data_IF_977046021675
#
_entry.id   IF_977046021675
#
_cell.length_a   1.000
_cell.length_b   1.000
_cell.length_c   1.000
_cell.angle_alpha   90.00
_cell.angle_beta   90.00
_cell.angle_gamma   90.00
#
_symmetry.space_group_name_H-M   'P 1'
#
loop_
_entity.id
_entity.type
_entity.pdbx_description
1 polymer ?
#
# COMPACT_ATOMS: atom_id res chain seq x y z
N UNK A 1 -4.80 -1.44 11.98
CA UNK A 1 -5.16 -2.55 10.76
C UNK A 1 -4.60 -2.92 9.44
N UNK A 2 -4.40 -4.60 9.54
CA UNK A 2 -3.71 -5.16 8.28
C UNK A 2 -4.41 -5.54 7.72
N UNK A 3 -3.95 -5.46 5.81
CA UNK A 3 -4.52 -6.61 5.01
C UNK A 3 -3.22 -7.41 4.44
N UNK A 4 -4.11 -8.39 3.83
CA UNK A 4 -3.45 -9.40 2.54
C UNK A 4 -4.11 -9.25 1.27
N UNK A 5 -2.93 -9.18 0.32
CA UNK A 5 -3.56 -8.76 -0.88
C UNK A 5 -3.59 -10.52 -1.64
N UNK A 6 -4.44 -10.99 -2.40
CA UNK A 6 -4.29 -11.72 -3.61
C UNK A 6 -3.26 -11.70 -4.25
N UNK A 7 -2.90 -12.91 -4.91
CA UNK A 7 -1.56 -13.14 -5.77
C UNK A 7 -1.70 -11.82 -6.97
N UNK A 8 -2.28 -11.54 -7.86
CA UNK A 8 -2.72 -10.74 -8.35
C UNK A 8 -3.22 -9.05 -7.94
N UNK A 9 -2.89 -8.94 -6.80
CA UNK A 9 -3.21 -7.13 -6.53
C UNK A 9 -1.35 -6.49 -5.89
N UNK A 10 -0.69 -7.38 -6.74
CA UNK A 10 0.71 -6.52 -6.39
C UNK A 10 0.91 -4.94 -6.44
N UNK A 11 0.43 -4.64 -7.35
CA UNK A 11 0.29 -3.03 -7.36
C UNK A 11 -0.81 -2.41 -6.22
N UNK A 12 -1.83 -2.97 -5.88
CA UNK A 12 -2.52 -2.23 -4.67
C UNK A 12 -2.03 -2.69 -3.67
N UNK A 13 -1.20 -3.75 -3.04
CA UNK A 13 -0.80 -3.76 -1.68
C UNK A 13 0.52 -2.87 -2.31
N UNK A 14 1.34 -2.39 -2.84
CA UNK A 14 1.98 -1.43 -3.03
C UNK A 14 1.54 -0.04 -2.52
N UNK A 15 0.41 0.19 -3.19
CA UNK A 15 -0.56 1.29 -2.75
C UNK A 15 -0.84 1.18 -1.17
N UNK A 16 -1.45 -0.08 -0.84
CA UNK A 16 -1.45 0.43 0.40
C UNK A 16 -0.70 0.53 1.40
N UNK A 17 0.82 0.19 1.40
CA UNK A 17 2.10 0.22 1.64
C UNK A 17 2.51 1.19 1.90
N UNK A 18 2.25 2.14 0.73
CA UNK A 18 2.28 4.00 0.54
C UNK A 18 1.61 4.10 1.42
N UNK A 19 0.36 4.45 2.02
CA UNK A 19 -0.46 5.05 2.62
C UNK A 19 -0.21 4.40 4.08
N UNK A 20 1.12 3.80 4.00
CA UNK A 20 1.31 3.26 5.72
C UNK A 20 0.64 1.96 5.93
N UNK A 21 -0.21 0.98 5.43
CA UNK A 21 -0.86 0.11 6.10
C UNK A 21 0.09 -0.93 5.64
N UNK A 22 -0.22 -2.06 6.89
CA UNK A 22 0.79 -3.31 6.78
C UNK A 22 -0.07 -4.34 5.68
N UNK A 23 0.77 -4.72 4.91
CA UNK A 23 -0.37 -5.03 3.72
C UNK A 23 0.89 -6.43 3.32
N UNK A 24 0.46 -7.63 3.68
CA UNK A 24 0.95 -8.46 3.11
C UNK A 24 0.84 -8.72 1.89
N UNK A 25 1.37 -9.70 0.88
CA UNK A 25 1.49 -10.21 -0.44
C UNK A 25 2.41 -10.87 -0.87
N UNK A 26 2.44 -12.09 -1.43
CA UNK A 26 3.11 -12.81 -2.11
C UNK A 26 2.63 -13.46 -3.32
N UNK A 27 3.18 -13.18 -4.69
CA UNK A 27 2.90 -13.10 -5.99
C UNK A 27 1.83 -14.81 -5.78
N UNK A 28 2.87 -15.88 -5.35
CA UNK A 28 2.84 -17.38 -5.20
C UNK A 28 1.86 -18.00 -4.14
N UNK A 29 1.24 -16.82 -3.53
CA UNK A 29 0.73 -17.38 -2.13
C UNK A 29 -0.56 -18.80 -2.71
N UNK A 30 -1.15 -19.41 -1.69
CA UNK A 30 -1.70 -20.26 -2.35
C UNK A 30 -3.20 -20.03 -1.64
N UNK A 31 -4.52 -19.96 -2.11
CA UNK A 31 -5.80 -19.93 -1.04
C UNK A 31 -5.29 -20.30 0.50
N UNK A 32 -4.80 -21.37 0.57
CA UNK A 32 -5.22 -21.94 1.86
C UNK A 32 -4.07 -21.46 3.01
N UNK A 33 -2.92 -20.84 1.96
CA UNK A 33 -1.70 -19.78 2.87
C UNK A 33 -2.44 -18.64 3.09
N UNK A 34 -3.11 -18.15 2.24
CA UNK A 34 -3.89 -16.60 2.28
C UNK A 34 -4.75 -16.62 3.48
N UNK A 35 -5.48 -17.40 3.67
CA UNK A 35 -6.73 -17.74 4.67
C UNK A 35 -5.75 -18.47 6.20
N UNK A 36 -4.60 -19.29 5.97
CA UNK A 36 -3.94 -19.40 7.04
C UNK A 36 -3.53 -18.20 7.77
N UNK A 37 -2.96 -17.04 6.92
CA UNK A 37 -2.14 -15.77 7.23
C UNK A 37 -2.99 -14.81 7.79
N UNK A 38 -4.16 -14.60 7.54
CA UNK A 38 -5.41 -13.77 7.47
C UNK A 38 -5.92 -13.95 9.28
N UNK A 39 -6.01 -15.41 8.95
CA UNK A 39 -6.65 -15.73 10.36
C UNK A 39 -5.57 -15.43 11.37
N UNK A 40 -4.39 -16.22 11.34
CA UNK A 40 -3.27 -15.50 12.15
C UNK A 40 -3.00 -14.33 12.67
N UNK A 41 -2.98 -13.64 11.67
CA UNK A 41 -2.33 -12.47 11.84
C UNK A 41 -3.34 -11.19 12.34
N UNK A 42 -4.94 -11.67 11.86
CA UNK A 42 -5.91 -10.58 12.03
C UNK A 42 -6.00 -10.00 10.62
N UNK A 43 -6.13 -10.48 9.69
CA UNK A 43 -5.46 -9.32 8.54
C UNK A 43 -6.96 -9.33 7.81
N UNK A 44 -7.50 -8.52 6.86
CA UNK A 44 -8.21 -8.23 6.17
C UNK A 44 -7.75 -9.10 4.73
N UNK A 45 -8.69 -9.48 4.24
CA UNK A 45 -8.37 -10.17 2.92
C UNK A 45 -8.69 -9.14 1.48
N UNK A 46 -8.28 -9.00 0.63
CA UNK A 46 -8.42 -7.97 -0.40
C UNK A 46 -8.09 -8.92 -1.63
N UNK A 47 -9.59 -9.27 -2.56
CA UNK A 47 -9.11 -10.46 -3.59
C UNK A 47 -10.60 -9.66 -4.45
N UNK A 48 -10.06 -10.29 -5.80
CA UNK A 48 -11.09 -10.10 -6.79
C UNK A 48 -11.87 -11.44 -6.78
N UNK A 49 -11.39 -12.72 -6.68
CA UNK A 49 -12.19 -13.95 -6.28
C UNK A 49 -13.45 -14.45 -5.94
N UNK A 50 -13.94 -14.40 -5.83
CA UNK A 50 -15.57 -14.67 -5.62
C UNK A 50 -15.87 -15.50 -5.06
N UNK A 51 -15.12 -16.83 -5.31
CA UNK A 51 -15.20 -18.26 -4.77
C UNK A 51 -14.40 -17.88 -3.26
N UNK A 52 -12.93 -17.21 -3.49
CA UNK A 52 -12.15 -17.22 -1.99
C UNK A 52 -12.80 -16.14 -1.19
N UNK A 53 -13.50 -15.25 -1.81
CA UNK A 53 -14.37 -14.56 -0.57
C UNK A 53 -15.23 -15.47 0.32
N UNK A 54 -16.38 -16.45 -0.78
CA UNK A 54 -17.04 -17.33 -0.33
C UNK A 54 -16.59 -18.08 0.90
N UNK A 55 -15.43 -18.48 0.68
CA UNK A 55 -14.65 -19.74 1.23
C UNK A 55 -14.42 -18.97 2.70
N UNK A 56 -14.43 -17.92 2.89
CA UNK A 56 -13.52 -17.38 4.00
C UNK A 56 -14.05 -17.02 5.22
N UNK A 57 -14.11 -17.93 6.52
CA UNK A 57 -14.31 -17.35 7.64
C UNK A 57 -13.42 -16.39 8.11
N UNK A 58 -13.18 -15.75 7.47
CA UNK A 58 -11.77 -13.90 8.11
C UNK A 58 -13.45 -13.62 8.20
N UNK A 59 -13.27 -13.30 9.77
CA UNK A 59 -13.90 -11.85 9.73
C UNK A 59 -14.20 -11.00 8.66
N UNK A 60 -13.28 -10.00 8.40
CA UNK A 60 -13.27 -9.16 6.85
C UNK A 60 -12.53 -9.72 5.70
N UNK A 61 -13.37 -9.33 4.65
CA UNK A 61 -13.20 -9.45 3.48
C UNK A 61 -13.07 -8.74 2.51
N UNK A 62 -12.73 -8.21 1.89
CA UNK A 62 -13.01 -7.08 0.65
C UNK A 62 -13.21 -7.82 -0.87
N UNK A 63 -14.63 -7.77 -1.55
CA UNK A 63 -14.14 -8.50 -2.60
C UNK A 63 -14.31 -6.80 -4.30
N UNK A 64 -13.35 -6.99 -4.88
CA UNK A 64 -13.28 -5.64 -5.44
C UNK A 64 -13.25 -6.14 -6.96
N UNK A 65 -13.94 -5.43 -7.59
CA UNK A 65 -14.71 -5.58 -8.79
C UNK A 65 -13.74 -4.66 -10.02
N UNK A 66 -13.29 -3.69 -9.66
CA UNK A 66 -11.80 -3.05 -10.84
C UNK A 66 -10.93 -3.80 -10.74
N UNK A 67 -10.33 -3.52 -11.87
CA UNK A 67 -9.28 -4.16 -12.89
C UNK A 67 -7.74 -2.92 -12.89
N UNK A 68 -8.85 -1.84 -12.30
CA UNK A 68 -6.87 -1.12 -12.44
C UNK A 68 -6.61 -0.58 -10.86
N UNK A 69 -5.36 -0.49 -10.41
CA UNK A 69 -4.88 -0.50 -9.47
C UNK A 69 -5.11 0.63 -8.22
N UNK A 70 -5.58 1.82 -9.07
CA UNK A 70 -5.90 3.22 -8.36
C UNK A 70 -7.57 3.10 -7.98
N UNK A 71 -8.33 2.28 -8.77
CA UNK A 71 -9.67 2.29 -8.54
C UNK A 71 -10.02 1.44 -7.69
N UNK A 72 -9.19 0.23 -7.94
CA UNK A 72 -9.12 -0.68 -6.35
C UNK A 72 -8.11 -0.36 -5.07
N UNK A 73 -7.90 0.83 -5.21
CA UNK A 73 -7.10 1.68 -4.00
C UNK A 73 -9.10 2.35 -3.41
N UNK A 74 -9.62 2.97 -4.11
CA UNK A 74 -10.86 3.50 -3.98
C UNK A 74 -12.09 2.70 -2.94
N UNK A 75 -11.85 1.37 -3.88
CA UNK A 75 -12.35 0.29 -3.45
C UNK A 75 -12.03 0.20 -2.12
N UNK A 76 -11.02 0.00 -1.85
CA UNK A 76 -10.42 -0.31 -0.55
C UNK A 76 -11.19 0.47 0.52
N UNK A 77 -10.26 1.68 0.02
CA UNK A 77 -10.04 2.74 1.45
C UNK A 77 -11.92 3.02 2.08
N UNK A 78 -12.77 2.66 0.66
CA UNK A 78 -14.28 2.96 0.86
C UNK A 78 -14.83 2.20 1.87
N UNK A 79 -14.93 0.76 1.69
CA UNK A 79 -15.15 -0.98 2.14
C UNK A 79 -14.37 -0.79 3.58
N UNK A 80 -12.95 0.11 3.69
CA UNK A 80 -12.57 -0.64 5.08
C UNK A 80 -12.66 0.71 5.74
N UNK A 81 -13.35 2.14 5.37
CA UNK A 81 -13.77 3.02 5.96
C UNK A 81 -12.12 3.96 6.47
N UNK A 82 -11.45 3.91 5.34
CA UNK A 82 -9.93 3.95 5.91
C UNK A 82 -9.86 5.52 5.80
N UNK A 83 -9.14 6.14 6.65
CA UNK A 83 -9.15 7.96 6.61
C UNK A 83 -7.15 7.98 6.34
N UNK A 84 -7.01 8.04 5.17
CA UNK A 84 -5.60 8.23 4.77
C UNK A 84 -5.12 9.34 4.96
N UNK A 85 -4.09 9.27 6.10
CA UNK A 85 -3.28 10.50 6.29
C UNK A 85 -1.74 10.88 6.00
N UNK A 86 -1.67 11.78 5.10
CA UNK A 86 -0.40 12.10 4.80
C UNK A 86 0.95 11.92 5.34
N UNK A 87 0.95 12.34 6.93
CA UNK A 87 1.85 12.16 8.02
C UNK A 87 2.17 10.70 7.83
N UNK A 88 1.10 9.68 7.32
CA UNK A 88 1.21 8.13 7.51
C UNK A 88 2.42 7.53 6.28
N UNK A 89 2.40 8.54 4.97
CA UNK A 89 2.65 8.32 3.71
C UNK A 89 4.37 7.86 3.47
N UNK A 90 4.61 6.79 3.32
CA UNK A 90 5.94 6.28 3.38
C UNK A 90 6.68 6.21 4.75
N UNK A 91 5.87 5.82 6.07
CA UNK A 91 6.28 5.26 6.85
C UNK A 91 6.43 3.67 6.82
N UNK A 92 6.30 3.16 5.36
CA UNK A 92 6.65 1.42 5.55
C UNK A 92 6.95 1.55 3.50
N UNK A 93 7.70 0.64 3.63
CA UNK A 93 8.28 0.52 2.34
C UNK A 93 7.44 -0.59 1.38
N UNK A 94 7.26 0.64 0.12
CA UNK A 94 6.19 0.00 -0.51
C UNK A 94 6.28 -1.36 -1.39
N UNK A 95 7.37 -1.48 -1.24
CA UNK A 95 8.38 -2.99 -1.80
C UNK A 95 8.44 -4.66 -0.71
N UNK A 96 8.85 -4.27 0.69
CA UNK A 96 9.28 -4.64 1.80
C UNK A 96 8.61 -4.78 2.58
N UNK A 97 7.33 -4.41 2.51
CA UNK A 97 6.43 -4.43 3.96
C UNK A 97 6.57 -3.85 4.98
N UNK A 98 8.13 -3.36 5.31
CA UNK A 98 8.84 -3.30 6.96
C UNK A 98 8.70 -1.66 6.76
N UNK A 99 8.72 -1.12 8.05
CA UNK A 99 8.87 0.46 8.62
C UNK A 99 10.26 0.99 7.70
N UNK A 100 10.15 2.59 7.59
CA UNK A 100 11.13 2.80 7.10
C UNK A 100 11.94 4.13 7.71
N UNK A 101 12.98 4.70 7.50
CA UNK A 101 13.59 5.43 8.46
C UNK A 101 13.51 6.65 7.23
N UNK A 102 13.33 7.91 8.24
CA UNK A 102 13.41 9.25 8.00
C UNK A 102 15.18 9.74 7.33
N UNK A 103 15.72 10.23 6.55
CA UNK A 103 17.05 10.37 6.15
C UNK A 103 17.05 12.26 5.48
N UNK A 104 17.94 12.20 5.90
CA UNK A 104 18.68 13.52 5.37
C UNK A 104 19.15 13.34 3.75
N UNK A 105 18.84 13.96 3.21
CA UNK A 105 18.84 14.22 1.67
C UNK A 105 20.17 14.17 1.44
N UNK A 106 21.20 14.73 1.91
CA UNK A 106 22.61 15.51 2.06
C UNK A 106 23.56 14.37 1.89
N UNK A 107 23.37 13.63 2.89
CA UNK A 107 24.04 12.30 3.39
C UNK A 107 23.98 11.09 1.69
N UNK A 108 22.75 11.47 1.03
CA UNK A 108 22.21 10.41 -0.24
C UNK A 108 22.17 11.05 -1.64
N UNK A 109 22.99 12.10 -1.56
CA UNK A 109 23.19 12.79 -2.72
C UNK A 109 23.21 12.41 -4.11
N UNK A 110 24.26 11.35 -4.29
CA UNK A 110 24.09 10.43 -5.14
C UNK A 110 23.15 9.29 -5.82
N UNK A 111 22.46 9.20 -4.86
CA UNK A 111 21.38 8.18 -5.14
C UNK A 111 19.96 9.21 -4.74
N UNK A 112 19.77 10.36 -4.89
CA UNK A 112 18.70 11.13 -5.42
C UNK A 112 19.03 11.61 -6.73
N UNK A 113 17.94 11.42 -7.59
CA UNK A 113 18.07 13.00 -9.17
C UNK A 113 18.15 13.87 -8.80
N UNK A 114 18.89 14.52 -9.28
CA UNK A 114 19.50 15.98 -9.30
C UNK A 114 18.20 17.15 -8.95
N UNK A 115 17.05 16.54 -9.77
CA UNK A 115 15.90 17.35 -9.82
C UNK A 115 15.31 17.44 -8.39
N UNK A 116 15.04 15.92 -7.77
CA UNK A 116 14.00 15.12 -6.76
C UNK A 116 14.89 16.10 -5.71
N UNK A 117 16.30 15.99 -5.73
CA UNK A 117 17.01 16.74 -4.45
C UNK A 117 16.62 18.23 -4.37
N UNK A 118 16.74 19.08 -5.41
CA UNK A 118 16.76 20.49 -5.48
C UNK A 118 15.02 20.74 -5.22
N UNK A 119 14.16 20.09 -4.84
CA UNK A 119 12.87 20.56 -5.42
C UNK A 119 11.67 19.70 -3.99
N UNK A 120 12.67 19.07 -3.43
CA UNK A 120 11.99 17.97 -2.36
C UNK A 120 12.94 17.79 -1.03
N UNK A 121 12.16 17.78 0.05
CA UNK A 121 12.80 17.98 1.27
C UNK A 121 12.28 16.92 2.35
N UNK A 122 11.64 16.32 2.11
CA UNK A 122 11.56 15.36 2.46
C UNK A 122 11.28 13.64 1.70
N UNK A 123 12.30 13.00 2.96
CA UNK A 123 12.56 11.37 2.14
C UNK A 123 12.92 10.21 3.20
N UNK A 124 12.79 9.38 2.45
CA UNK A 124 12.52 8.15 3.79
C UNK A 124 13.58 6.69 3.41
N UNK A 125 14.24 5.87 3.58
CA UNK A 125 15.02 4.51 3.31
C UNK A 125 14.50 3.64 4.05
N UNK A 126 14.35 2.44 2.95
CA UNK A 126 14.20 1.17 3.37
C UNK A 126 15.29 0.56 4.10
N UNK A 127 15.56 0.33 5.52
CA UNK A 127 16.84 -0.54 5.81
C UNK A 127 17.34 -1.95 5.57
N UNK A 128 15.56 -2.70 4.82
CA UNK A 128 15.85 -3.89 3.89
C UNK A 128 16.25 -4.11 2.82
N UNK A 129 15.74 -3.04 1.78
CA UNK A 129 16.22 -2.65 0.35
C UNK A 129 16.78 -1.73 -0.07
N UNK A 130 17.14 -1.06 0.44
CA UNK A 130 17.77 0.72 0.43
C UNK A 130 17.54 1.54 0.00
N UNK A 131 16.02 1.20 -1.13
CA UNK A 131 15.45 2.19 -1.50
C UNK A 131 15.15 3.61 -0.71
N UNK A 132 15.22 4.65 -1.46
CA UNK A 132 14.76 5.90 -1.11
C UNK A 132 13.46 6.35 -1.48
N UNK A 133 12.76 7.11 -1.14
CA UNK A 133 11.26 7.22 -1.15
C UNK A 133 10.73 8.78 -1.14
N UNK A 134 10.05 9.36 -1.71
CA UNK A 134 10.09 10.76 -1.73
C UNK A 134 8.52 10.90 -2.38
N UNK A 135 7.86 12.14 -1.78
CA UNK A 135 6.51 12.60 -2.79
C UNK A 135 7.12 13.26 -4.19
N UNK A 136 6.50 12.26 -4.99
CA UNK A 136 6.48 12.62 -6.52
C UNK A 136 5.23 12.51 -6.89
N UNK A 137 4.95 12.69 -8.45
CA UNK A 137 3.85 12.95 -9.27
C UNK A 137 2.83 11.99 -8.88
N UNK A 138 3.50 10.57 -8.81
CA UNK A 138 2.58 9.62 -8.32
C UNK A 138 1.77 9.59 -7.52
N UNK A 139 2.23 9.93 -6.42
CA UNK A 139 1.21 10.16 -5.00
C UNK A 139 0.52 11.85 -5.14
N UNK A 140 0.58 12.16 -6.11
CA UNK A 140 -0.57 13.58 -6.41
C UNK A 140 -1.54 12.40 -6.99
N UNK A 141 -1.17 11.92 -8.13
CA UNK A 141 -2.58 10.96 -8.71
C UNK A 141 -3.04 10.45 -8.03
N UNK A 142 -2.42 9.82 -7.34
CA UNK A 142 -3.19 8.88 -6.08
C UNK A 142 -4.22 9.48 -5.02
N UNK A 143 -3.53 10.99 -4.80
CA UNK A 143 -4.71 11.81 -3.98
C UNK A 143 -5.79 12.65 -4.65
N UNK A 144 -5.28 12.67 -6.36
CA UNK A 144 -6.37 13.29 -7.04
C UNK A 144 -7.23 12.45 -7.48
N UNK A 145 -6.92 10.99 -7.97
CA UNK A 145 -7.63 9.75 -7.77
C UNK A 145 -9.07 9.60 -6.00
N UNK A 146 -8.47 9.48 -5.43
CA UNK A 146 -9.04 9.29 -4.05
C UNK A 146 -10.02 11.05 -3.86
N UNK A 147 -9.85 11.74 -4.21
CA UNK A 147 -10.79 13.09 -3.82
C UNK A 147 -11.61 13.07 -4.93
N UNK A 148 -11.63 12.36 -6.57
CA UNK A 148 -12.26 12.29 -7.09
C UNK A 148 -13.26 11.52 -6.64
N UNK A 149 -13.36 10.52 -6.18
CA UNK A 149 -14.23 9.36 -5.32
C UNK A 149 -14.55 10.26 -4.29
N UNK A 150 -14.40 11.19 -3.81
CA UNK A 150 -15.37 12.20 -2.40
C UNK A 150 -14.58 11.30 -0.89
N UNK A 151 -13.32 10.88 -1.63
CA UNK A 151 -12.35 10.44 -0.46
C UNK A 151 -11.12 11.44 -0.55
N UNK A 152 -11.34 12.70 0.07
CA UNK A 152 -9.76 13.45 0.39
C UNK A 152 -9.01 12.98 1.10
N UNK A 153 -7.57 13.47 0.53
CA UNK A 153 -6.49 13.00 1.52
C UNK A 153 -5.54 14.23 2.07
N UNK A 154 -6.01 14.95 3.08
CA UNK A 154 -5.98 16.35 3.98
C UNK A 154 -4.15 16.37 3.98
#
# INVERSE_FOLDING_TARGET
>A
MKFVCDDNLGRLARWLRTLGFDTAFDRTITDDRLLTLALAEDRIIVTRDRKLAEKTLARQVILLDSTEPLAQLVEVVRQAELQPNPVAFFLRCPICNVPVDSIHKEDFVELIPPYVYRTRDSFHRCPSCARIFWYGTHIQRMKEKLATAGLPVE
#
